data_IF_402288728142
#
_entry.id   IF_402288728142
#
_cell.length_a   1.000
_cell.length_b   1.000
_cell.length_c   1.000
_cell.angle_alpha   90.00
_cell.angle_beta   90.00
_cell.angle_gamma   90.00
#
_symmetry.space_group_name_H-M   'P 1'
#
loop_
_entity.id
_entity.type
_entity.pdbx_description
1 polymer ?
#
# COMPACT_ATOMS: atom_id res chain seq x y z
N UNK A 1 -13.19 15.97 9.06
CA UNK A 1 -11.85 15.99 8.83
C UNK A 1 -12.01 15.46 7.51
N UNK A 2 -11.14 15.72 6.45
CA UNK A 2 -11.40 14.76 4.69
C UNK A 2 -11.31 13.72 4.80
N UNK A 3 -11.99 12.56 4.31
CA UNK A 3 -11.65 11.58 4.08
C UNK A 3 -10.45 11.53 3.41
N UNK A 4 -9.41 10.79 2.94
CA UNK A 4 -8.22 10.22 2.27
C UNK A 4 -8.47 8.83 1.82
N UNK A 5 -8.21 8.65 1.13
CA UNK A 5 -7.94 7.21 0.21
C UNK A 5 -6.90 6.25 1.00
N UNK A 6 -6.94 4.75 1.22
CA UNK A 6 -5.74 4.29 1.79
C UNK A 6 -4.51 4.51 1.32
N UNK A 7 -4.24 4.92 -0.30
CA UNK A 7 -3.25 5.26 -0.21
C UNK A 7 -2.52 6.53 0.30
N UNK A 8 -3.50 7.36 0.33
CA UNK A 8 -3.06 8.95 0.21
C UNK A 8 -3.25 9.08 2.04
N UNK A 9 -3.56 8.16 2.70
CA UNK A 9 -3.30 7.94 4.11
C UNK A 9 -2.15 7.59 4.48
N UNK A 10 -1.69 6.32 3.55
CA UNK A 10 -0.16 5.57 3.74
C UNK A 10 0.82 6.75 3.27
N UNK A 11 0.55 7.11 2.04
CA UNK A 11 1.75 8.52 1.98
C UNK A 11 1.85 9.30 3.01
N UNK A 12 1.32 9.67 3.19
CA UNK A 12 0.88 11.10 4.16
C UNK A 12 1.80 10.59 5.29
N UNK A 13 1.51 9.20 5.57
CA UNK A 13 2.27 8.63 7.02
C UNK A 13 4.18 7.91 7.14
N UNK A 14 4.17 7.68 5.55
CA UNK A 14 4.99 6.99 5.50
C UNK A 14 6.12 8.05 4.57
N UNK A 15 5.60 8.90 3.85
CA UNK A 15 6.83 9.79 3.24
C UNK A 15 6.71 11.39 3.66
N UNK A 16 5.87 11.56 4.67
CA UNK A 16 5.93 12.94 5.42
C UNK A 16 5.98 12.70 6.96
N UNK A 17 5.13 12.26 7.74
CA UNK A 17 5.75 11.92 8.96
C UNK A 17 6.25 11.12 9.63
N UNK A 18 6.68 9.93 9.06
CA UNK A 18 7.67 9.26 9.57
C UNK A 18 9.32 9.89 8.88
N UNK A 19 9.43 10.25 7.83
CA UNK A 19 10.59 11.09 7.59
C UNK A 19 10.87 11.97 8.38
N UNK A 20 9.66 12.53 8.61
CA UNK A 20 9.50 13.90 9.70
C UNK A 20 10.46 13.47 10.85
N UNK A 21 10.27 12.43 11.48
CA UNK A 21 10.88 11.83 12.45
C UNK A 21 12.24 11.49 12.72
N UNK A 22 12.63 11.24 11.32
CA UNK A 22 13.38 10.74 11.06
C UNK A 22 13.97 9.12 11.02
N UNK A 23 12.32 8.07 10.64
CA UNK A 23 12.43 7.08 10.89
C UNK A 23 12.33 6.54 9.42
N UNK A 24 12.55 5.77 8.59
CA UNK A 24 12.76 4.77 7.48
C UNK A 24 12.23 3.17 7.99
N UNK A 25 11.15 3.08 7.22
CA UNK A 25 10.91 1.85 6.83
C UNK A 25 9.10 1.73 6.21
N UNK A 26 8.53 0.95 6.25
CA UNK A 26 7.55 1.09 5.23
C UNK A 26 6.18 0.52 5.98
N UNK A 27 5.08 -0.31 5.56
CA UNK A 27 3.84 -0.80 5.99
C UNK A 27 2.99 -1.06 4.87
N UNK A 28 2.12 -2.05 5.16
CA UNK A 28 1.38 -2.50 4.06
C UNK A 28 0.04 -2.78 4.81
N UNK A 29 -1.06 -1.94 4.51
CA UNK A 29 -1.88 -2.01 4.35
C UNK A 29 -3.35 -2.08 3.55
N UNK A 30 -4.11 -2.92 3.96
CA UNK A 30 -5.53 -2.90 3.41
C UNK A 30 -6.96 -2.29 3.82
N UNK A 31 -7.77 -1.77 3.18
CA UNK A 31 -8.94 -1.29 3.02
C UNK A 31 -10.11 -2.12 3.33
N UNK A 32 -11.03 -1.71 3.53
CA UNK A 32 -12.84 -2.81 3.38
C UNK A 32 -13.06 -3.00 2.39
N UNK A 33 -12.40 -1.78 1.47
CA UNK A 33 -12.85 -2.58 -0.13
C UNK A 33 -11.85 -2.95 -1.02
N UNK A 34 -10.82 -3.93 -0.08
CA UNK A 34 -9.92 -4.73 -0.62
C UNK A 34 -8.87 -4.33 -1.58
N UNK A 35 -8.53 -2.64 -1.39
CA UNK A 35 -7.56 -2.05 -1.50
C UNK A 35 -6.26 -2.26 -1.33
N UNK A 36 -4.81 -2.33 -1.60
CA UNK A 36 -3.97 -2.80 -0.88
C UNK A 36 -3.14 -1.14 -1.41
N UNK A 37 -2.47 -1.38 -0.28
CA UNK A 37 -1.22 -0.36 -0.43
C UNK A 37 0.07 -0.49 -0.10
N UNK A 38 1.65 -0.59 -0.11
CA UNK A 38 2.58 -1.04 0.59
C UNK A 38 3.28 0.16 -0.25
N UNK A 39 3.56 1.39 0.68
CA UNK A 39 4.52 2.03 1.19
C UNK A 39 5.65 1.73 1.64
N UNK A 40 6.53 2.54 1.27
CA UNK A 40 7.61 2.28 1.71
C UNK A 40 8.98 3.41 1.44
N UNK A 41 10.06 4.22 2.36
CA UNK A 41 10.47 4.68 2.32
C UNK A 41 12.01 4.90 2.46
N UNK A 42 12.47 3.56 3.08
CA UNK A 42 13.39 2.48 3.26
C UNK A 42 14.21 2.45 1.82
N UNK A 43 15.52 1.90 1.87
CA UNK A 43 16.12 1.13 0.71
C UNK A 43 15.51 0.18 -0.38
N UNK A 44 14.64 -0.63 0.84
CA UNK A 44 13.86 -1.93 -0.25
C UNK A 44 13.26 -1.88 1.29
N UNK A 45 12.08 -3.03 0.91
CA UNK A 45 11.11 -3.86 1.79
C UNK A 45 10.27 -4.93 0.96
N UNK A 46 11.19 -5.78 1.36
CA UNK A 46 10.20 -7.39 0.28
C UNK A 46 9.03 -7.39 1.19
N UNK A 47 7.97 -7.71 0.60
CA UNK A 47 6.68 -7.52 0.44
C UNK A 47 6.08 -8.56 -0.85
N UNK A 48 4.81 -8.79 -0.58
CA UNK A 48 4.22 -9.61 -1.41
C UNK A 48 2.63 -9.57 -1.13
N UNK A 49 2.00 -9.63 -1.71
CA UNK A 49 0.19 -9.75 -1.23
C UNK A 49 -0.23 -10.28 -2.62
N UNK A 50 -1.23 -11.72 -2.12
CA UNK A 50 -2.27 -11.88 -3.37
C UNK A 50 -3.53 -11.79 -2.97
N UNK A 51 -4.16 -11.36 -3.83
CA UNK A 51 -5.66 -11.04 -4.00
C UNK A 51 -6.32 -12.73 -4.45
N UNK A 52 -7.26 -12.85 -3.45
CA UNK A 52 -8.16 -14.02 -3.77
C UNK A 52 -8.92 -13.91 -5.04
N UNK A 53 -8.41 -14.68 -6.02
CA UNK A 53 -9.19 -14.59 -7.28
C UNK A 53 -10.47 -15.13 -7.26
N UNK A 54 -11.55 -15.59 -6.03
CA UNK A 54 -12.56 -16.23 -6.39
C UNK A 54 -13.59 -14.88 -4.91
N UNK A 55 -12.80 -14.00 -4.66
CA UNK A 55 -14.09 -12.52 -3.76
C UNK A 55 -14.22 -12.24 -5.14
N UNK A 56 -15.78 -11.89 -5.21
CA UNK A 56 -16.53 -10.92 -6.17
C UNK A 56 -16.25 -9.73 -5.95
N UNK A 57 -15.66 -9.15 -5.50
CA UNK A 57 -15.22 -7.47 -5.34
C UNK A 57 -13.98 -6.84 -5.98
N UNK A 58 -14.02 -6.31 -7.41
CA UNK A 58 -13.53 -6.62 -7.99
C UNK A 58 -13.27 -4.90 -8.33
N UNK A 59 -12.74 -3.86 -7.49
CA UNK A 59 -12.62 -2.61 -7.68
C UNK A 59 -10.82 -2.42 -8.74
N UNK A 60 -10.97 -2.43 -9.64
CA UNK A 60 -9.44 -1.35 -10.75
C UNK A 60 -8.18 -1.47 -10.32
N UNK A 61 -7.97 -2.57 -10.67
CA UNK A 61 -6.28 -2.15 -10.07
C UNK A 61 -5.67 -2.92 -11.52
N UNK A 62 -4.68 -2.27 -12.38
CA UNK A 62 -4.38 -2.36 -13.74
C UNK A 62 -3.26 -3.82 -13.23
N UNK A 63 -3.46 -4.69 -14.12
CA UNK A 63 -2.64 -5.53 -14.17
C UNK A 63 -0.80 -5.68 -14.34
N UNK A 64 -0.64 -4.70 -13.82
CA UNK A 64 0.90 -4.51 -14.60
C UNK A 64 1.31 -4.54 -12.66
N UNK A 65 0.29 -4.25 -11.28
CA UNK A 65 1.06 -4.40 -10.13
C UNK A 65 1.41 -6.05 -9.40
N UNK A 66 1.26 -6.67 -10.42
CA UNK A 66 0.99 -8.09 -10.04
C UNK A 66 2.52 -8.52 -10.67
N UNK A 67 3.20 -7.97 -11.47
CA UNK A 67 4.83 -8.39 -11.87
C UNK A 67 5.60 -7.71 -11.64
N UNK A 68 6.01 -8.79 -10.18
CA UNK A 68 7.76 -8.36 -9.56
C UNK A 68 8.06 -9.02 -8.46
N UNK A 69 8.46 -10.24 -8.33
CA UNK A 69 9.18 -11.42 -7.53
C UNK A 69 7.83 -12.69 -7.84
N UNK A 70 8.61 -13.31 -8.96
CA UNK A 70 9.33 -14.72 -8.35
C UNK A 70 9.78 -14.75 -7.63
#
# INVERSE_FOLDING_TARGET
>A
MPVLTLQQACDKVVMEKLLALGGSGGLIAIDRFGNVALPFNSEGMYRRFRLCRRCPFRGYLPLNACREGA
#
